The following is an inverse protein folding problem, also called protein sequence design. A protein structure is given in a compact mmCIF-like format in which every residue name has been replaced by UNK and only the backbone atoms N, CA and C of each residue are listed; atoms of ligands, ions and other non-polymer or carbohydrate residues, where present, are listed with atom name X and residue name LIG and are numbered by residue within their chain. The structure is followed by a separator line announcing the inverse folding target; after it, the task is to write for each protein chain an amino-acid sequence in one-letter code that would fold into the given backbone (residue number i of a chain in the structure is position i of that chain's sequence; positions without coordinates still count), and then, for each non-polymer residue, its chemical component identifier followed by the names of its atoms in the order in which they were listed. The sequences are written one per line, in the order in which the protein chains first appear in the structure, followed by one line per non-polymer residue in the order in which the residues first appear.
data_IF_828600287750
#
_entry.id   IF_828600287750
#
_cell.length_a   1.000
_cell.length_b   1.000
_cell.length_c   1.000
_cell.angle_alpha   90.00
_cell.angle_beta   90.00
_cell.angle_gamma   90.00
#
_symmetry.space_group_name_H-M   'P 1'
#
loop_
_entity.id
_entity.type
_entity.pdbx_description
1 polymer ?
#
# COMPACT_ATOMS: atom_id res chain seq x y z
N UNK A 1 -28.39 -22.00 -0.13
CA UNK A 1 -26.80 -22.12 -0.17
C UNK A 1 -25.60 -21.84 0.56
N UNK A 2 -25.19 -22.71 1.10
CA UNK A 2 -24.05 -22.83 2.07
C UNK A 2 -22.91 -21.78 0.92
N UNK A 3 -22.56 -20.61 1.21
CA UNK A 3 -21.56 -19.76 0.57
C UNK A 3 -20.44 -20.45 1.25
N UNK A 4 -19.72 -21.38 0.65
CA UNK A 4 -18.15 -22.19 1.38
C UNK A 4 -17.36 -20.95 0.32
N UNK A 5 -17.21 -19.75 0.96
CA UNK A 5 -15.80 -18.57 0.72
C UNK A 5 -14.80 -19.39 0.84
N UNK A 6 -13.41 -19.35 0.18
CA UNK A 6 -12.44 -20.13 0.25
C UNK A 6 -11.92 -19.92 1.50
N UNK A 7 -11.03 -21.20 2.15
CA UNK A 7 -10.79 -21.67 3.51
C UNK A 7 -9.46 -20.38 3.74
N UNK A 8 -9.03 -20.21 2.79
CA UNK A 8 -8.37 -19.17 3.00
C UNK A 8 -7.95 -17.84 2.72
N UNK A 9 -9.31 -17.53 2.71
CA UNK A 9 -10.23 -16.15 2.97
C UNK A 9 -9.21 -15.67 4.31
N UNK A 10 -8.97 -13.89 4.58
CA UNK A 10 -8.35 -13.56 5.74
C UNK A 10 -9.08 -13.55 6.59
N UNK A 11 -10.34 -13.66 6.83
CA UNK A 11 -10.98 -13.06 8.21
C UNK A 11 -11.31 -15.06 8.88
N UNK A 12 -10.49 -15.81 7.79
CA UNK A 12 -10.78 -17.19 8.57
C UNK A 12 -9.34 -17.39 9.33
N UNK A 13 -7.91 -16.77 8.67
CA UNK A 13 -6.47 -16.41 9.25
C UNK A 13 -6.51 -15.58 10.12
N UNK A 14 -7.62 -14.74 10.60
CA UNK A 14 -7.72 -13.99 11.41
C UNK A 14 -7.79 -14.60 12.94
N UNK A 15 -7.28 -14.90 14.20
CA UNK A 15 -7.26 -15.42 15.29
C UNK A 15 -8.30 -14.77 16.04
N UNK A 16 -8.86 -15.29 16.69
CA UNK A 16 -9.92 -15.54 17.62
C UNK A 16 -10.04 -14.52 18.75
N UNK A 17 -10.56 -13.67 19.24
CA UNK A 17 -10.27 -12.78 20.56
C UNK A 17 -11.68 -12.86 21.47
N UNK A 18 -11.16 -13.39 22.78
CA UNK A 18 -12.37 -13.21 24.02
C UNK A 18 -12.66 -11.78 23.79
N UNK A 19 -13.98 -11.23 23.37
CA UNK A 19 -14.43 -9.60 24.16
C UNK A 19 -15.58 -10.05 24.83
N UNK A 20 -15.44 -8.98 25.61
CA UNK A 20 -16.47 -8.40 26.80
C UNK A 20 -17.80 -8.55 25.89
N UNK A 21 -19.05 -9.24 26.85
CA UNK A 21 -20.04 -8.91 26.02
C UNK A 21 -20.30 -7.71 26.01
N UNK A 22 -21.21 -7.21 24.83
CA UNK A 22 -21.89 -5.49 24.98
C UNK A 22 -23.22 -6.08 26.02
N UNK A 23 -23.54 -6.79 26.13
CA UNK A 23 -25.40 -7.68 26.19
C UNK A 23 -24.92 -7.59 28.01
N UNK A 24 -24.39 -6.59 28.32
CA UNK A 24 -24.19 -6.09 30.18
C UNK A 24 -25.55 -6.06 30.44
N UNK A 25 -26.25 -7.55 30.58
CA UNK A 25 -27.40 -7.94 31.14
C UNK A 25 -26.66 -8.83 32.58
N UNK A 26 -26.94 -8.55 34.13
CA UNK A 26 -26.56 -9.06 35.44
C UNK A 26 -26.53 -10.44 35.02
N UNK A 27 -27.81 -11.15 33.97
CA UNK A 27 -27.95 -12.85 34.26
C UNK A 27 -27.45 -13.27 33.04
N UNK A 28 -26.71 -12.53 32.32
CA UNK A 28 -26.03 -13.58 31.12
C UNK A 28 -24.85 -14.25 31.76
N UNK A 29 -24.78 -15.85 31.67
CA UNK A 29 -23.78 -16.62 31.87
C UNK A 29 -22.14 -16.24 30.92
N UNK A 30 -22.62 -15.48 30.19
CA UNK A 30 -21.50 -15.57 29.28
C UNK A 30 -20.96 -13.94 29.16
N UNK A 31 -20.11 -13.18 29.96
CA UNK A 31 -19.76 -12.19 29.69
C UNK A 31 -18.60 -12.06 28.64
N UNK A 32 -18.25 -13.24 28.18
CA UNK A 32 -17.31 -13.11 26.94
C UNK A 32 -17.63 -13.70 24.99
N UNK A 33 -17.64 -13.15 24.43
CA UNK A 33 -18.25 -13.29 22.96
C UNK A 33 -16.99 -13.47 22.21
N UNK A 34 -16.80 -14.67 21.69
CA UNK A 34 -15.24 -14.43 20.86
C UNK A 34 -15.54 -14.27 19.27
N UNK A 35 -15.11 -12.83 18.83
CA UNK A 35 -14.97 -12.30 17.83
C UNK A 35 -13.70 -12.53 16.96
N UNK A 36 -13.10 -12.12 15.88
CA UNK A 36 -12.42 -11.88 15.26
C UNK A 36 -11.27 -10.46 16.05
N UNK A 37 -9.52 -10.96 15.67
CA UNK A 37 -8.99 -9.73 15.90
C UNK A 37 -8.83 -8.73 15.23
N UNK A 38 -9.96 -7.98 14.57
CA UNK A 38 -9.40 -6.73 13.50
C UNK A 38 -8.80 -5.54 13.96
N UNK A 39 -8.07 -5.57 15.38
CA UNK A 39 -7.48 -4.39 15.72
C UNK A 39 -5.67 -4.97 15.20
N UNK A 40 -5.51 -5.86 14.56
CA UNK A 40 -3.67 -6.46 14.80
C UNK A 40 -3.90 -6.54 13.09
N UNK A 41 -2.52 -6.03 12.31
CA UNK A 41 -2.69 -5.87 11.14
C UNK A 41 -0.98 -6.65 10.95
N UNK A 42 -1.08 -7.49 9.95
CA UNK A 42 0.23 -7.73 9.81
C UNK A 42 0.59 -6.84 8.18
N UNK A 43 2.08 -6.54 8.37
CA UNK A 43 2.91 -5.52 7.54
C UNK A 43 4.30 -6.32 7.12
N UNK A 44 4.46 -6.90 5.69
CA UNK A 44 5.36 -7.20 5.28
C UNK A 44 6.78 -6.14 5.21
N UNK A 45 8.02 -6.44 5.75
CA UNK A 45 8.73 -5.13 6.26
C UNK A 45 9.14 -4.84 4.70
N UNK A 46 10.11 -3.93 5.13
CA UNK A 46 10.37 -3.10 3.31
C UNK A 46 11.72 -3.60 3.27
N UNK A 47 12.54 -4.31 4.23
CA UNK A 47 13.61 -4.89 3.76
C UNK A 47 13.21 -6.35 3.03
N UNK A 48 12.53 -6.94 3.09
CA UNK A 48 12.28 -8.26 2.39
C UNK A 48 12.02 -8.22 1.03
N UNK A 49 10.97 -6.65 0.89
CA UNK A 49 10.79 -6.13 -0.68
C UNK A 49 12.02 -6.46 -2.03
N UNK A 50 12.74 -5.84 -1.07
CA UNK A 50 14.49 -5.89 -1.75
C UNK A 50 14.77 -7.38 -2.15
N UNK A 51 14.54 -8.49 -1.50
CA UNK A 51 14.54 -10.13 -2.10
C UNK A 51 14.53 -10.23 -3.27
N UNK A 52 14.90 -10.06 -4.40
CA UNK A 52 13.97 -10.76 -5.73
C UNK A 52 13.48 -11.95 -5.97
N UNK A 53 14.26 -13.00 -4.78
CA UNK A 53 13.91 -14.50 -4.76
C UNK A 53 12.27 -14.57 -4.21
N UNK A 54 11.50 -13.80 -3.78
CA UNK A 54 10.29 -13.91 -3.25
C UNK A 54 9.55 -13.30 -3.85
N UNK A 55 9.37 -12.55 -4.76
CA UNK A 55 9.12 -11.67 -5.31
C UNK A 55 8.88 -11.62 -7.04
N UNK A 56 7.57 -11.20 -7.72
CA UNK A 56 7.57 -11.59 -9.10
C UNK A 56 6.77 -10.01 -9.40
N UNK A 57 7.63 -9.45 -9.94
CA UNK A 57 6.94 -8.19 -10.19
C UNK A 57 5.77 -8.05 -11.53
N UNK A 58 4.88 -7.62 -11.45
CA UNK A 58 3.55 -7.37 -11.94
C UNK A 58 2.62 -6.31 -12.02
N UNK A 59 2.29 -5.86 -13.53
CA UNK A 59 1.66 -5.14 -14.04
C UNK A 59 0.03 -5.30 -14.15
N UNK A 60 -0.28 -4.76 -13.53
CA UNK A 60 -1.90 -4.81 -13.53
C UNK A 60 -2.06 -4.39 -14.57
N UNK A 61 -3.17 -5.28 -15.43
CA UNK A 61 -3.93 -4.88 -16.58
C UNK A 61 -4.95 -4.75 -16.88
N UNK A 62 -5.68 -3.51 -17.55
CA UNK A 62 -7.09 -3.04 -17.76
C UNK A 62 -7.82 -3.05 -16.56
N UNK A 63 -8.91 -3.30 -15.82
CA UNK A 63 -9.83 -3.35 -15.15
C UNK A 63 -9.60 -4.90 -13.75
N UNK A 64 -8.45 -5.55 -13.79
CA UNK A 64 -8.30 -6.31 -13.19
C UNK A 64 -8.31 -5.90 -11.54
N UNK A 65 -9.23 -6.63 -10.70
CA UNK A 65 -9.35 -7.26 -9.07
C UNK A 65 -8.67 -8.00 -8.50
N UNK A 66 -8.13 -7.97 -7.32
CA UNK A 66 -7.12 -8.71 -6.46
C UNK A 66 -7.60 -9.67 -6.66
N UNK A 67 -9.06 -10.03 -6.30
CA UNK A 67 -9.21 -11.52 -6.66
C UNK A 67 -9.04 -12.33 -7.82
N UNK A 68 -9.07 -11.62 -8.91
CA UNK A 68 -8.91 -12.15 -10.50
C UNK A 68 -7.02 -12.34 -10.46
N UNK A 69 -6.48 -11.40 -10.11
CA UNK A 69 -5.15 -11.44 -9.81
C UNK A 69 -4.83 -12.39 -8.81
N UNK A 70 -4.70 -12.69 -7.86
CA UNK A 70 -5.03 -13.92 -6.67
C UNK A 70 -5.25 -15.36 -7.68
N UNK A 71 -6.74 -15.25 -8.04
CA UNK A 71 -7.13 -16.58 -8.67
C UNK A 71 -5.85 -17.41 -9.96
N UNK A 72 -5.41 -15.67 -10.54
CA UNK A 72 -3.93 -16.16 -11.74
C UNK A 72 -3.31 -16.81 -11.16
N UNK A 73 -2.44 -16.12 -10.06
CA UNK A 73 -1.44 -16.70 -9.97
C UNK A 73 -1.42 -17.92 -8.69
N UNK A 74 -2.40 -17.97 -7.77
CA UNK A 74 -2.57 -18.71 -6.67
C UNK A 74 -3.73 -19.55 -6.84
N UNK A 75 -4.19 -19.98 -8.11
CA UNK A 75 -5.59 -20.43 -8.26
C UNK A 75 -6.88 -20.22 -7.02
N UNK A 76 -6.59 -19.48 -6.23
CA UNK A 76 -7.23 -19.20 -5.34
C UNK A 76 -7.91 -17.43 -5.18
N UNK A 77 -9.44 -17.29 -5.40
CA UNK A 77 -9.63 -15.66 -5.27
C UNK A 77 -9.51 -15.61 -4.21
N UNK A 78 -9.60 -15.79 -2.83
CA UNK A 78 -9.58 -16.17 -1.69
C UNK A 78 -8.36 -15.46 -1.04
N UNK A 79 -7.13 -15.88 -1.34
CA UNK A 79 -5.87 -15.04 -1.37
C UNK A 79 -5.78 -13.58 -1.91
N UNK A 80 -6.60 -12.88 -2.19
CA UNK A 80 -6.57 -11.39 -2.87
C UNK A 80 -5.92 -10.88 -1.66
N UNK A 81 -6.35 -10.83 -0.25
CA UNK A 81 -5.72 -10.14 0.88
C UNK A 81 -4.10 -10.57 0.86
N UNK A 82 -3.74 -11.48 0.18
CA UNK A 82 -2.14 -11.95 0.07
C UNK A 82 -1.40 -10.37 -0.75
N UNK A 83 -2.00 -10.62 -1.91
CA UNK A 83 -1.57 -9.35 -2.63
C UNK A 83 -1.57 -7.78 -2.17
N UNK A 84 -2.76 -7.92 -1.69
CA UNK A 84 -2.87 -6.54 -1.02
C UNK A 84 -2.36 -6.64 0.47
N UNK A 85 -1.79 -7.09 1.18
CA UNK A 85 -0.81 -7.46 2.45
C UNK A 85 0.78 -7.22 1.80
N UNK A 86 0.88 -7.85 0.70
CA UNK A 86 2.68 -7.94 -0.03
C UNK A 86 2.99 -6.49 -0.42
N UNK A 87 1.98 -5.61 -1.25
CA UNK A 87 1.34 -4.33 -1.99
C UNK A 87 1.72 -3.44 -0.43
N UNK A 88 1.22 -3.80 1.15
CA UNK A 88 1.30 -3.02 1.68
C UNK A 88 -0.34 -1.85 1.35
N UNK A 89 -0.96 -2.17 0.45
CA UNK A 89 -2.60 -1.66 0.48
C UNK A 89 -3.11 -2.14 1.36
N UNK A 90 -3.89 -0.76 2.11
CA UNK A 90 -4.74 -0.92 2.85
C UNK A 90 -6.34 -0.50 2.47
N UNK A 91 -6.56 0.80 1.41
CA UNK A 91 -7.22 1.08 0.66
C UNK A 91 -7.47 0.58 -0.39
N UNK A 92 -7.97 -0.74 -0.72
CA UNK A 92 -8.39 -1.12 -2.50
C UNK A 92 -8.78 -0.16 -3.26
N UNK A 93 -9.76 0.85 -2.91
CA UNK A 93 -10.29 2.19 -3.63
C UNK A 93 -9.40 2.99 -4.41
N UNK A 94 -8.76 3.04 -3.17
CA UNK A 94 -8.06 4.40 -3.20
C UNK A 94 -6.13 3.87 -3.85
N UNK A 95 -6.07 2.63 -3.31
CA UNK A 95 -4.25 2.54 -3.82
C UNK A 95 -4.19 1.49 -4.78
N UNK A 96 -5.74 0.69 -5.05
CA UNK A 96 -5.34 0.15 -6.39
C UNK A 96 -5.81 0.67 -7.46
N UNK A 97 -5.02 0.36 -8.86
CA UNK A 97 -5.13 1.37 -10.06
C UNK A 97 -6.67 1.24 -10.23
N UNK A 98 -7.61 1.93 -11.00
CA UNK A 98 -8.43 2.38 -11.39
C UNK A 98 -8.64 1.63 -12.65
N UNK A 99 -9.96 0.83 -12.80
CA UNK A 99 -10.08 0.63 -14.70
C UNK A 99 -10.79 2.06 -14.99
N UNK A 100 -10.53 1.89 -16.42
CA UNK A 100 -11.00 3.55 -17.27
C UNK A 100 -11.94 3.58 -17.04
N UNK A 101 -13.07 3.37 -16.89
CA UNK A 101 -14.42 3.76 -16.10
C UNK A 101 -14.57 4.28 -15.00
N UNK A 102 -13.91 3.82 -14.35
CA UNK A 102 -13.91 4.10 -12.80
C UNK A 102 -13.42 5.48 -12.66
N UNK A 103 -12.09 5.51 -13.31
CA UNK A 103 -11.15 6.71 -13.45
C UNK A 103 -11.95 7.84 -14.27
N UNK A 104 -12.29 7.56 -15.08
CA UNK A 104 -13.40 8.60 -15.84
C UNK A 104 -14.49 9.22 -15.16
N UNK A 105 -14.86 8.27 -14.42
CA UNK A 105 -15.73 9.01 -13.18
C UNK A 105 -15.13 9.39 -12.30
N UNK A 106 -14.37 8.77 -11.44
CA UNK A 106 -13.15 9.91 -10.25
C UNK A 106 -12.95 11.03 -11.18
N UNK A 107 -12.53 11.25 -12.04
CA UNK A 107 -11.95 12.44 -12.68
C UNK A 107 -13.01 13.51 -12.78
N UNK A 108 -14.07 12.98 -13.32
CA UNK A 108 -15.37 14.00 -13.58
C UNK A 108 -15.97 14.49 -12.31
N UNK A 109 -15.68 13.71 -11.00
CA UNK A 109 -16.09 14.14 -10.42
C UNK A 109 -15.21 14.90 -9.11
N UNK A 110 -13.78 15.10 -9.49
CA UNK A 110 -12.95 15.85 -8.91
C UNK A 110 -12.91 16.85 -9.46
N UNK A 111 -13.25 17.23 -10.44
CA UNK A 111 -11.93 18.51 -11.87
C UNK A 111 -13.56 18.38 -12.82
N UNK A 112 -13.36 19.99 -13.22
CA UNK A 112 -14.36 20.37 -14.08
C UNK A 112 -13.08 19.97 -15.65
N UNK A 113 -14.12 19.82 -16.99
CA UNK A 113 -13.27 19.79 -17.97
C UNK A 113 -12.02 20.93 -17.98
N UNK A 114 -12.12 21.62 -18.01
CA UNK A 114 -11.25 23.08 -17.95
C UNK A 114 -10.28 23.31 -17.25
N UNK A 115 -10.26 22.42 -15.73
CA UNK A 115 -9.37 22.40 -14.82
C UNK A 115 -8.55 20.83 -14.98
N UNK A 116 -9.30 20.22 -15.70
CA UNK A 116 -7.77 18.84 -16.14
C UNK A 116 -7.31 19.33 -17.27
N UNK A 117 -7.32 20.37 -18.14
CA UNK A 117 -6.20 20.75 -19.40
C UNK A 117 -5.58 21.87 -18.34
N UNK A 118 -5.59 22.72 -17.68
CA UNK A 118 -5.08 23.25 -16.55
C UNK A 118 -3.31 22.76 -16.37
N UNK A 119 -2.45 23.18 -16.36
CA UNK A 119 -0.79 22.68 -15.81
C UNK A 119 -1.20 22.56 -14.15
N UNK A 120 -0.88 21.60 -14.07
CA UNK A 120 -0.09 21.26 -12.67
C UNK A 120 0.18 21.98 -11.67
N UNK A 121 1.46 21.34 -12.55
CA UNK A 121 3.36 21.73 -12.33
C UNK A 121 3.86 21.16 -13.79
N UNK A 122 5.54 22.28 -12.86
CA UNK A 122 6.26 21.85 -14.00
C UNK A 122 7.69 20.34 -13.98
N UNK A 123 7.97 19.60 -14.25
CA UNK A 123 9.22 18.92 -14.49
C UNK A 123 10.31 18.88 -15.27
N UNK A 124 11.80 18.99 -14.43
CA UNK A 124 12.93 18.85 -14.82
C UNK A 124 12.82 17.93 -16.16
N UNK A 125 13.72 18.22 -17.35
CA UNK A 125 14.14 16.96 -18.30
C UNK A 125 15.45 17.02 -18.48
N UNK A 126 16.15 15.97 -18.58
CA UNK A 126 17.37 15.96 -18.57
C UNK A 126 18.26 16.79 -19.73
N UNK A 127 19.30 17.57 -18.72
CA UNK A 127 20.33 18.38 -19.24
C UNK A 127 21.42 17.67 -18.67
N UNK A 128 22.62 17.29 -20.22
CA UNK A 128 24.05 17.30 -20.43
C UNK A 128 24.76 18.16 -20.79
N UNK A 129 26.35 18.36 -20.44
CA UNK A 129 27.00 18.98 -21.21
C UNK A 129 27.55 18.65 -22.25
N UNK A 130 28.44 19.57 -22.96
CA UNK A 130 29.14 18.88 -24.15
C UNK A 130 29.91 17.45 -23.94
N UNK A 131 30.37 17.12 -22.68
CA UNK A 131 31.09 16.27 -22.42
C UNK A 131 30.33 14.88 -22.13
N UNK A 132 29.16 14.91 -21.94
CA UNK A 132 28.04 13.98 -21.80
C UNK A 132 27.65 14.01 -20.47
N UNK A 133 28.10 14.67 -19.30
CA UNK A 133 27.62 14.87 -17.83
C UNK A 133 26.54 15.02 -17.64
N UNK A 134 26.04 14.81 -16.33
CA UNK A 134 24.63 15.06 -15.49
C UNK A 134 24.66 16.55 -15.29
N UNK A 135 24.19 17.29 -15.61
CA UNK A 135 23.43 18.42 -15.13
C UNK A 135 22.33 18.63 -14.26
N UNK A 136 21.35 18.50 -15.01
CA UNK A 136 20.12 18.40 -14.39
C UNK A 136 19.21 16.97 -14.83
N UNK A 137 19.12 16.37 -13.59
CA UNK A 137 18.31 14.90 -13.93
C UNK A 137 17.13 15.57 -14.04
N UNK A 138 15.97 14.48 -14.48
CA UNK A 138 14.23 14.21 -14.94
C UNK A 138 13.75 14.07 -13.85
N UNK A 139 12.51 14.74 -13.83
CA UNK A 139 12.10 14.02 -12.26
C UNK A 139 11.37 15.35 -11.71
N UNK A 140 12.14 15.99 -10.95
CA UNK A 140 12.07 17.27 -10.54
C UNK A 140 11.07 17.92 -10.24
N UNK A 141 10.46 18.44 -9.76
CA UNK A 141 9.20 19.46 -9.81
C UNK A 141 10.22 20.70 -9.15
N UNK A 142 9.61 21.78 -10.20
CA UNK A 142 10.26 23.25 -10.43
C UNK A 142 9.08 24.04 -10.50
N UNK A 143 9.35 25.17 -10.38
CA UNK A 143 8.73 26.68 -10.94
C UNK A 143 8.71 26.60 -12.45
N UNK A 144 7.26 27.26 -12.88
CA UNK A 144 7.46 27.70 -13.99
C UNK A 144 8.52 29.01 -14.58
N UNK A 145 9.60 28.74 -15.44
CA UNK A 145 10.11 29.70 -15.87
C UNK A 145 11.80 29.11 -14.91
N UNK A 146 12.01 28.06 -14.46
CA UNK A 146 13.21 27.35 -14.16
C UNK A 146 14.53 27.33 -14.91
N UNK A 147 15.22 27.82 -14.36
CA UNK A 147 16.65 28.01 -15.69
C UNK A 147 17.64 27.46 -14.35
N UNK A 148 18.38 26.39 -15.21
CA UNK A 148 20.07 25.97 -14.80
C UNK A 148 21.14 26.76 -15.24
N UNK A 149 22.15 27.42 -14.64
CA UNK A 149 23.35 27.70 -14.61
C UNK A 149 24.49 26.88 -14.42
N UNK A 150 25.04 26.17 -15.61
CA UNK A 150 26.15 25.57 -15.95
C UNK A 150 27.50 25.86 -16.91
N UNK A 151 28.92 25.33 -16.54
CA UNK A 151 29.91 25.78 -16.95
C UNK A 151 30.29 24.78 -18.19
N UNK A 152 29.54 24.51 -19.21
CA UNK A 152 30.08 23.76 -20.72
C UNK A 152 31.66 24.59 -21.51
N UNK A 153 32.46 23.65 -21.48
CA UNK A 153 33.43 24.19 -21.95
C UNK A 153 34.37 24.96 -21.64
N UNK A 154 34.25 25.71 -20.42
CA UNK A 154 34.56 26.97 -19.74
C UNK A 154 33.50 28.09 -19.79
N UNK A 155 32.57 28.14 -20.96
CA UNK A 155 31.45 29.20 -21.16
C UNK A 155 30.37 28.67 -20.53
N UNK A 156 29.88 30.04 -19.28
CA UNK A 156 28.51 29.87 -18.75
C UNK A 156 27.75 29.69 -19.68
N UNK A 157 26.87 28.30 -19.53
CA UNK A 157 25.51 28.50 -20.65
C UNK A 157 24.25 28.53 -19.40
N UNK A 158 23.00 29.36 -20.01
CA UNK A 158 21.53 29.64 -18.93
C UNK A 158 20.67 28.63 -19.84
N UNK A 159 20.22 26.90 -19.34
CA UNK A 159 19.15 26.66 -20.24
C UNK A 159 18.17 26.26 -19.19
N UNK A 160 16.58 26.20 -19.55
CA UNK A 160 15.44 25.79 -19.09
C UNK A 160 14.69 24.74 -19.71
N UNK A 161 15.12 24.05 -20.04
CA UNK A 161 14.46 22.26 -20.04
C UNK A 161 13.55 21.96 -18.81
N UNK A 162 12.44 21.97 -19.14
CA UNK A 162 10.84 21.82 -18.32
C UNK A 162 9.89 21.15 -19.32
N UNK A 163 9.39 20.24 -18.62
CA UNK A 163 8.10 19.93 -19.48
C UNK A 163 7.02 20.36 -18.14
N UNK A 164 5.60 20.79 -18.60
CA UNK A 164 4.17 21.25 -18.17
C UNK A 164 3.69 19.55 -18.28
N UNK A 165 2.89 19.34 -16.84
CA UNK A 165 1.94 18.35 -16.56
C UNK A 165 1.21 19.26 -16.41
N UNK A 166 -0.27 18.42 -16.84
CA UNK A 166 -1.67 19.08 -16.72
C UNK A 166 -2.36 18.33 -15.52
N UNK A 167 -3.34 18.87 -14.86
CA UNK A 167 -4.22 17.73 -13.84
C UNK A 167 -4.35 16.16 -14.29
N UNK A 168 -5.40 16.29 -15.57
CA UNK A 168 -5.35 14.95 -16.02
C UNK A 168 -3.91 14.03 -16.21
N UNK A 169 -3.34 14.84 -16.71
CA UNK A 169 -1.88 14.21 -16.83
C UNK A 169 -0.93 13.37 -15.48
N UNK A 170 -1.39 14.49 -14.84
CA UNK A 170 -0.61 14.20 -12.97
C UNK A 170 -1.60 12.80 -12.63
N UNK A 171 -2.73 12.94 -12.66
CA UNK A 171 -4.05 11.99 -12.33
C UNK A 171 -3.50 10.72 -12.60
N UNK A 172 -3.36 10.66 -14.32
CA UNK A 172 -3.01 9.52 -15.22
C UNK A 172 -1.85 8.66 -14.81
N UNK A 173 -0.91 9.72 -14.36
CA UNK A 173 0.12 9.33 -14.01
C UNK A 173 0.54 8.65 -12.56
N UNK A 174 -0.31 9.20 -11.77
CA UNK A 174 -1.00 8.30 -10.20
C UNK A 174 -1.08 6.67 -10.55
N UNK A 175 -2.25 7.20 -10.99
CA UNK A 175 -3.03 5.97 -11.44
C UNK A 175 -2.35 4.71 -12.12
N UNK A 176 -1.86 4.89 -13.36
CA UNK A 176 -0.94 4.19 -13.93
C UNK A 176 0.13 3.63 -13.33
N UNK A 177 1.16 4.57 -11.95
CA UNK A 177 2.23 4.07 -10.96
C UNK A 177 2.02 3.04 -9.80
N UNK A 178 0.44 2.98 -9.79
CA UNK A 178 -0.17 2.06 -8.83
C UNK A 178 -0.50 0.77 -9.63
N UNK A 179 -0.22 0.14 -11.05
CA UNK A 179 -0.08 -1.07 -11.64
C UNK A 179 0.99 -1.52 -11.45
N UNK A 180 2.08 -1.20 -10.99
CA UNK A 180 3.38 -2.16 -10.63
C UNK A 180 3.54 -2.34 -9.22
N UNK A 181 2.64 -4.08 -9.18
CA UNK A 181 2.81 -4.67 -8.08
C UNK A 181 3.97 -5.78 -7.84
N UNK A 182 4.04 -6.01 -6.34
CA UNK A 182 5.06 -7.20 -6.18
C UNK A 182 4.05 -8.73 -6.06
N UNK A 183 4.28 -9.48 -6.52
CA UNK A 183 3.36 -10.72 -6.22
C UNK A 183 4.03 -11.70 -5.73
N UNK A 184 4.30 -12.40 -4.26
CA UNK A 184 4.49 -13.16 -3.61
C UNK A 184 4.64 -14.80 -4.63
N UNK A 185 5.73 -15.01 -4.84
CA UNK A 185 5.29 -16.31 -5.77
C UNK A 185 5.06 -17.56 -5.14
N UNK A 186 4.18 -18.54 -5.37
CA UNK A 186 3.16 -19.24 -5.26
C UNK A 186 4.03 -20.71 -3.89
N UNK A 187 5.56 -20.48 -4.64
CA UNK A 187 6.50 -21.63 -3.38
C UNK A 187 6.32 -21.31 -1.93
N UNK A 188 6.37 -19.50 -2.06
CA UNK A 188 6.64 -19.10 -0.34
C UNK A 188 5.35 -18.85 0.12
N UNK A 189 4.12 -19.03 -0.74
CA UNK A 189 2.36 -18.63 -0.26
C UNK A 189 2.58 -19.50 1.27
N UNK A 190 3.44 -20.86 1.33
CA UNK A 190 3.23 -21.72 2.82
C UNK A 190 3.41 -21.05 3.74
N UNK A 191 4.90 -20.60 3.23
CA UNK A 191 5.27 -20.01 4.61
C UNK A 191 4.90 -18.39 4.93
N UNK A 192 4.68 -18.02 4.27
CA UNK A 192 4.11 -16.67 4.62
C UNK A 192 2.88 -16.37 4.83
N UNK A 193 1.66 -17.97 4.85
CA UNK A 193 0.63 -18.16 5.82
C UNK A 193 0.98 -18.39 7.16
N UNK A 194 1.69 -19.35 7.27
CA UNK A 194 2.63 -19.87 8.92
C UNK A 194 3.17 -18.55 9.68
N UNK A 195 3.70 -17.59 8.58
CA UNK A 195 4.46 -16.76 9.19
C UNK A 195 3.47 -15.42 9.65
N UNK A 196 2.58 -15.42 8.81
CA UNK A 196 1.13 -14.47 9.28
C UNK A 196 0.30 -14.90 10.56
N UNK A 197 0.39 -16.19 10.60
CA UNK A 197 -0.58 -16.67 12.06
C UNK A 197 0.60 -16.31 12.96
N UNK A 198 1.48 -16.25 12.74
CA UNK A 198 2.67 -16.29 14.23
C UNK A 198 2.55 -14.86 14.53
N UNK A 199 2.77 -14.21 13.38
CA UNK A 199 2.23 -12.65 13.65
C UNK A 199 1.20 -12.27 14.27
N UNK A 200 0.17 -12.64 13.36
CA UNK A 200 -1.51 -12.24 13.87
C UNK A 200 -1.52 -12.94 15.20
N UNK A 201 -0.89 -14.16 15.98
CA UNK A 201 -1.48 -14.15 17.28
C UNK A 201 -1.31 -13.66 18.58
N UNK A 202 -2.25 -13.35 19.13
CA UNK A 202 -2.46 -12.51 20.59
C UNK A 202 -1.46 -13.02 21.87
N UNK A 203 -0.36 -12.94 21.93
CA UNK A 203 0.52 -12.95 22.52
C UNK A 203 0.38 -12.24 23.92
N UNK A 204 0.14 -12.70 25.30
CA UNK A 204 -0.27 -11.88 26.26
C UNK A 204 0.62 -11.11 26.36
N UNK A 205 0.10 -9.51 27.13
CA UNK A 205 1.01 -8.63 27.42
C UNK A 205 2.19 -8.92 28.86
N UNK A 206 3.06 -8.40 28.16
CA UNK A 206 3.88 -8.98 29.53
C UNK A 206 3.30 -8.04 30.70
N UNK A 207 2.90 -7.09 30.89
CA UNK A 207 1.61 -6.57 32.03
C UNK A 207 0.42 -7.72 32.56
N UNK A 208 0.03 -8.88 31.86
CA UNK A 208 -0.58 -9.54 31.95
C UNK A 208 -0.45 -10.57 33.04
N UNK A 209 -1.04 -10.51 34.44
CA UNK A 209 -0.62 -11.32 35.17
C UNK A 209 -2.30 -12.66 35.82
N UNK A 210 -3.26 -12.10 36.08
CA UNK A 210 -4.25 -12.79 36.08
C UNK A 210 -5.56 -12.11 35.19
N UNK A 211 -6.61 -12.48 34.81
CA UNK A 211 -7.51 -12.18 34.43
C UNK A 211 -8.29 -11.13 35.05
N UNK A 212 -7.78 -11.08 36.28
CA UNK A 212 -8.23 -9.83 37.27
C UNK A 212 -7.34 -8.71 37.35
N UNK A 213 -6.09 -9.37 37.18
CA UNK A 213 -4.94 -8.17 37.45
C UNK A 213 -4.14 -8.22 36.37
N UNK A 214 -3.25 -6.64 36.28
CA UNK A 214 -2.79 -6.03 35.29
C UNK A 214 -1.37 -5.29 36.20
N UNK A 215 0.02 -5.54 35.65
CA UNK A 215 0.97 -4.69 35.70
C UNK A 215 0.67 -3.57 35.58
N UNK A 216 0.68 -2.19 36.07
CA UNK A 216 1.25 -1.10 35.35
C UNK A 216 2.25 -0.82 35.39
N UNK A 217 3.31 -0.80 34.46
CA UNK A 217 4.59 -0.03 34.50
C UNK A 217 4.28 1.48 33.78
N UNK A 218 4.68 2.14 34.72
CA UNK A 218 4.45 3.46 34.84
C UNK A 218 5.79 4.07 34.41
N UNK A 219 6.05 4.23 32.96
CA UNK A 219 7.19 4.84 32.98
C UNK A 219 7.97 6.06 33.43
N UNK A 220 6.83 6.86 34.43
CA UNK A 220 7.57 8.43 35.03
C UNK A 220 8.22 7.56 36.15
N UNK A 221 7.84 6.12 36.85
CA UNK A 221 8.33 6.24 38.37
C UNK A 221 9.84 4.93 37.85
N UNK A 222 9.97 4.71 36.44
CA UNK A 222 11.41 3.96 35.90
C UNK A 222 12.31 5.08 35.67
N UNK A 223 12.28 5.69 35.23
CA UNK A 223 13.00 7.44 35.18
C UNK A 223 13.55 8.10 36.19
N UNK A 224 15.02 8.22 36.82
CA UNK A 224 15.17 8.40 38.07
C UNK A 224 15.58 9.82 37.18
#
# INVERSE_FOLDING_TARGET
MTYSGSPNSYFRQIPNLDYPSLRNDRNSVYDYQIVKNIFKRAVIRDDIFDEITAFTKYSVVGDERPDQVAYQFYNDSGLDWVILATNNIIHVRDEWPMGNQDFLTYLNAKYTEAELSNIHHYETKIIRDSSGTLIQPEGKTVPAGYTVNFLDNGNLRTESKIKSFSFLQHETNLNDSKRDINILKPEFLGLFLENFADIMEYKPSKQFVTDKLKKTENPRLISP
#
